data_IF_890991836423
#
_entry.id   IF_890991836423
#
_cell.length_a   1.000
_cell.length_b   1.000
_cell.length_c   1.000
_cell.angle_alpha   90.00
_cell.angle_beta   90.00
_cell.angle_gamma   90.00
#
_symmetry.space_group_name_H-M   'P 1'
#
loop_
_entity.id
_entity.type
_entity.pdbx_description
1 polymer ?
#
# COMPACT_ATOMS: atom_id res chain seq x y z
N UNK A 1 -20.60 5.92 10.77
CA UNK A 1 -19.51 6.25 11.87
C UNK A 1 -18.73 5.16 12.50
N UNK A 2 -17.66 5.12 12.42
CA UNK A 2 -16.65 4.02 12.67
C UNK A 2 -16.72 3.70 14.25
N UNK A 3 -16.96 2.67 14.79
CA UNK A 3 -17.64 2.96 16.28
C UNK A 3 -15.96 2.23 16.56
N UNK A 4 -15.52 3.38 17.85
CA UNK A 4 -13.70 3.44 18.24
C UNK A 4 -13.93 2.00 18.75
N UNK A 5 -13.08 1.34 18.53
CA UNK A 5 -12.76 -0.22 18.49
C UNK A 5 -12.34 0.04 20.51
N UNK A 6 -11.55 0.98 20.78
CA UNK A 6 -10.96 1.46 21.98
C UNK A 6 -11.96 0.78 23.38
N UNK A 7 -12.96 1.54 23.03
CA UNK A 7 -14.47 1.73 24.91
C UNK A 7 -14.28 0.15 24.62
N UNK A 8 -14.46 -1.01 23.35
CA UNK A 8 -15.49 -1.73 23.42
C UNK A 8 -14.00 -2.76 24.05
N UNK A 9 -12.88 -2.78 23.33
CA UNK A 9 -12.12 -3.87 24.32
C UNK A 9 -11.49 -3.04 25.90
N UNK A 10 -11.87 -1.98 26.06
CA UNK A 10 -11.76 -1.51 27.58
C UNK A 10 -13.01 -1.83 28.54
N UNK A 11 -14.30 -2.04 28.05
CA UNK A 11 -15.72 -2.47 28.58
C UNK A 11 -15.03 -4.58 28.58
N UNK A 12 -14.60 -4.92 27.58
CA UNK A 12 -14.76 -6.24 27.91
C UNK A 12 -13.41 -6.99 28.70
N UNK A 13 -12.41 -6.11 28.68
CA UNK A 13 -11.41 -6.45 29.17
C UNK A 13 -11.31 -6.10 30.93
N UNK A 14 -12.16 -4.78 31.01
CA UNK A 14 -12.67 -4.20 32.72
C UNK A 14 -13.88 -5.47 33.11
N UNK A 15 -14.65 -5.82 32.33
CA UNK A 15 -15.65 -6.91 32.51
C UNK A 15 -15.00 -8.52 33.24
N UNK A 16 -13.75 -9.12 32.09
CA UNK A 16 -12.92 -10.06 32.52
C UNK A 16 -12.18 -9.57 33.91
N UNK A 17 -11.67 -8.39 33.98
CA UNK A 17 -11.13 -8.01 35.41
C UNK A 17 -11.69 -8.34 37.02
N UNK A 18 -13.07 -7.20 36.73
CA UNK A 18 -14.49 -7.44 37.54
C UNK A 18 -14.59 -8.79 37.85
N UNK A 19 -14.62 -9.89 36.96
CA UNK A 19 -15.08 -11.50 37.26
C UNK A 19 -13.81 -11.93 38.11
N UNK A 20 -12.88 -11.70 37.50
CA UNK A 20 -12.03 -12.27 37.94
C UNK A 20 -11.49 -12.31 39.67
N UNK A 21 -11.85 -10.64 40.16
CA UNK A 21 -11.48 -10.31 40.98
C UNK A 21 -12.77 -10.85 42.25
N UNK A 22 -14.53 -10.63 41.74
CA UNK A 22 -15.53 -11.49 42.54
C UNK A 22 -15.07 -13.02 42.48
N UNK A 23 -14.69 -13.61 41.68
CA UNK A 23 -14.01 -14.97 41.57
C UNK A 23 -13.23 -15.28 42.77
N UNK A 24 -12.49 -14.27 42.91
CA UNK A 24 -10.88 -14.68 43.89
C UNK A 24 -11.41 -14.38 45.08
N UNK A 25 -11.50 -15.74 46.13
CA UNK A 25 -11.58 -16.14 47.37
C UNK A 25 -10.95 -14.70 48.02
N UNK A 26 -11.75 -14.73 49.60
CA UNK A 26 -10.76 -13.65 50.00
C UNK A 26 -9.41 -13.58 51.02
N UNK A 27 -8.71 -13.21 50.91
CA UNK A 27 -6.96 -13.81 51.39
C UNK A 27 -6.30 -14.94 50.15
N UNK A 28 -6.77 -14.84 48.84
CA UNK A 28 -5.70 -15.15 47.77
C UNK A 28 -4.66 -14.01 47.43
N UNK A 29 -3.35 -14.55 47.35
CA UNK A 29 -2.44 -13.90 46.87
C UNK A 29 -2.50 -13.49 45.78
N UNK A 30 -2.25 -12.02 45.40
CA UNK A 30 -2.15 -11.57 43.93
C UNK A 30 -1.11 -12.33 43.16
N UNK A 31 -1.92 -13.40 41.90
CA UNK A 31 -0.78 -13.85 40.77
C UNK A 31 -0.34 -12.85 40.07
N UNK A 32 0.74 -13.00 39.47
CA UNK A 32 1.35 -12.76 38.45
C UNK A 32 0.41 -12.15 37.24
N UNK A 33 -0.60 -13.27 36.62
CA UNK A 33 -1.06 -12.75 35.54
C UNK A 33 -1.81 -11.81 35.60
N UNK A 34 -2.69 -11.59 36.96
CA UNK A 34 -3.51 -10.68 37.63
C UNK A 34 -3.12 -9.22 37.32
N UNK A 35 -1.64 -9.06 37.96
CA UNK A 35 -0.83 -7.45 37.87
C UNK A 35 -0.93 -7.05 36.27
N UNK A 36 -0.28 -8.43 35.59
CA UNK A 36 -0.42 -8.41 33.77
C UNK A 36 -1.84 -7.75 33.36
N UNK A 37 -2.90 -8.75 33.79
CA UNK A 37 -3.76 -8.03 32.95
C UNK A 37 -4.02 -6.50 33.20
N UNK A 38 -4.25 -6.47 34.67
CA UNK A 38 -4.56 -5.02 35.61
C UNK A 38 -3.40 -3.85 34.58
N UNK A 39 -2.48 -4.11 34.51
CA UNK A 39 -1.35 -3.53 34.12
C UNK A 39 -1.82 -2.70 31.94
N UNK A 40 -2.52 -4.09 32.03
CA UNK A 40 -2.90 -3.82 30.08
C UNK A 40 -4.12 -3.37 30.47
N UNK A 41 -4.96 -3.74 30.93
CA UNK A 41 -6.24 -2.51 31.15
C UNK A 41 -6.16 -1.11 31.08
N UNK A 42 -5.16 -0.79 31.99
CA UNK A 42 -4.58 0.62 32.67
C UNK A 42 -3.94 1.49 31.00
N UNK A 43 -2.96 0.47 30.46
CA UNK A 43 -2.67 0.75 29.05
C UNK A 43 -3.60 1.21 27.94
N UNK A 44 -4.67 0.33 27.90
CA UNK A 44 -5.77 0.70 26.90
C UNK A 44 -6.75 1.82 27.41
N UNK A 45 -6.96 1.68 29.11
CA UNK A 45 -7.62 3.19 29.89
C UNK A 45 -6.48 4.25 29.02
N UNK A 46 -4.92 4.23 28.89
CA UNK A 46 -4.09 5.36 28.76
C UNK A 46 -4.42 5.90 27.60
N UNK A 47 -4.61 4.99 26.04
CA UNK A 47 -4.53 5.21 25.01
C UNK A 47 -6.05 5.96 24.21
N UNK A 48 -7.14 5.11 25.49
CA UNK A 48 -8.24 5.58 25.15
C UNK A 48 -8.37 7.21 25.67
N UNK A 49 -7.84 7.86 26.44
CA UNK A 49 -7.59 8.90 27.35
C UNK A 49 -6.55 9.99 26.13
N UNK A 50 -5.89 9.08 25.38
CA UNK A 50 -4.80 10.24 24.69
C UNK A 50 -5.43 10.83 23.75
N UNK A 51 -6.57 11.00 23.24
CA UNK A 51 -7.66 11.73 22.37
C UNK A 51 -7.63 13.21 23.01
N UNK A 52 -7.86 13.48 24.41
CA UNK A 52 -7.80 14.76 25.17
C UNK A 52 -6.14 14.54 25.75
N UNK A 53 -5.45 15.36 25.51
CA UNK A 53 -4.05 15.45 26.23
C UNK A 53 -4.42 15.91 27.74
N UNK A 54 -5.24 16.39 28.42
CA UNK A 54 -5.55 16.97 29.25
C UNK A 54 -5.91 15.70 30.07
N UNK A 55 -6.81 14.70 29.68
CA UNK A 55 -6.93 13.25 30.54
C UNK A 55 -5.91 12.37 30.69
N UNK A 56 -5.50 12.58 29.09
CA UNK A 56 -4.53 11.46 29.26
C UNK A 56 -3.01 11.78 30.01
N UNK A 57 -3.03 13.13 30.51
CA UNK A 57 -1.82 13.24 31.53
C UNK A 57 -2.53 13.34 33.12
N UNK A 58 -3.53 13.41 33.25
CA UNK A 58 -4.48 13.30 34.45
C UNK A 58 -4.46 11.80 34.69
N UNK A 59 -5.52 10.88 33.64
CA UNK A 59 -4.73 9.36 34.00
C UNK A 59 -3.24 8.80 33.94
N UNK A 60 -2.69 9.38 33.36
CA UNK A 60 -1.32 8.82 33.51
C UNK A 60 -0.40 8.79 34.76
N UNK A 61 -1.27 10.26 35.35
CA UNK A 61 -0.73 10.79 36.76
C UNK A 61 -1.16 9.77 37.92
N UNK A 62 -2.65 9.42 37.41
CA UNK A 62 -3.34 8.68 38.45
C UNK A 62 -2.26 6.78 38.23
N UNK A 63 -1.95 6.41 37.18
CA UNK A 63 -1.01 5.32 37.10
C UNK A 63 -0.27 5.56 38.06
N UNK A 64 0.89 6.33 37.54
CA UNK A 64 2.40 6.64 37.76
C UNK A 64 2.51 6.86 39.79
N UNK A 65 1.10 7.28 40.12
CA UNK A 65 0.68 7.32 41.73
C UNK A 65 0.14 6.27 42.61
N UNK A 66 -0.95 5.40 41.85
CA UNK A 66 -0.43 4.06 41.79
C UNK A 66 0.50 3.06 42.13
N UNK A 67 1.48 3.34 41.11
CA UNK A 67 2.63 2.36 40.94
C UNK A 67 3.49 2.83 41.96
N UNK A 68 3.52 4.21 43.07
CA UNK A 68 4.71 4.59 43.60
C UNK A 68 3.72 4.45 44.63
N UNK A 69 2.64 4.20 45.15
CA UNK A 69 1.69 3.82 46.09
C UNK A 69 1.97 2.37 46.34
N UNK A 70 1.79 1.66 45.49
CA UNK A 70 1.78 0.15 45.50
C UNK A 70 3.27 -0.69 45.64
N UNK A 71 4.30 0.10 45.34
CA UNK A 71 5.66 0.40 45.56
C UNK A 71 6.32 0.55 46.88
N UNK A 72 5.59 1.69 47.88
CA UNK A 72 5.58 1.88 48.83
C UNK A 72 5.17 0.77 50.26
N UNK A 73 3.64 0.27 49.45
CA UNK A 73 3.21 -0.75 50.55
C UNK A 73 3.36 -2.13 50.59
N UNK A 74 4.16 -2.74 49.28
CA UNK A 74 4.78 -3.64 49.11
C UNK A 74 5.55 -3.90 48.26
N UNK A 75 7.37 -3.77 48.89
CA UNK A 75 8.27 -3.18 47.97
C UNK A 75 8.35 -4.97 47.03
N UNK A 76 7.40 -5.25 46.35
CA UNK A 76 7.57 -6.39 45.27
C UNK A 76 7.85 -5.77 44.10
N UNK A 77 9.17 -5.58 43.88
CA UNK A 77 9.56 -5.42 42.39
C UNK A 77 9.10 -6.11 41.35
N UNK A 78 8.98 -7.67 41.54
CA UNK A 78 8.53 -8.13 40.16
C UNK A 78 6.89 -7.71 39.75
N UNK A 79 5.58 -7.57 41.41
CA UNK A 79 4.72 -7.30 40.60
C UNK A 79 4.88 -5.67 40.24
N UNK A 80 5.82 -4.52 40.54
CA UNK A 80 5.78 -3.44 39.67
C UNK A 80 6.53 -3.79 38.39
N UNK A 81 7.45 -4.33 38.20
CA UNK A 81 7.83 -4.68 36.68
C UNK A 81 6.98 -5.27 35.87
N UNK A 82 5.97 -6.36 36.03
CA UNK A 82 5.01 -6.99 35.57
C UNK A 82 3.67 -5.60 35.51
N UNK A 83 3.26 -5.38 36.51
CA UNK A 83 2.22 -3.96 35.85
C UNK A 83 2.69 -3.29 34.70
N UNK A 84 4.00 -2.82 34.94
CA UNK A 84 5.02 -1.45 34.14
C UNK A 84 4.73 -2.25 32.68
N UNK A 85 5.67 -3.77 32.30
CA UNK A 85 5.07 -4.26 31.61
C UNK A 85 3.44 -4.90 30.60
N UNK A 86 2.81 -4.95 31.52
CA UNK A 86 1.54 -4.79 31.73
C UNK A 86 0.95 -3.83 30.63
N UNK A 87 1.17 -2.32 31.15
CA UNK A 87 1.08 -1.42 30.60
C UNK A 87 1.27 -0.92 29.22
N UNK A 88 2.79 -0.71 28.99
CA UNK A 88 3.13 -1.19 27.81
C UNK A 88 2.74 -1.60 26.73
N UNK A 89 2.13 -3.42 27.14
CA UNK A 89 1.62 -4.15 26.50
C UNK A 89 0.42 -3.45 26.00
N UNK A 90 -0.38 -3.10 26.89
CA UNK A 90 -1.83 -2.56 26.63
C UNK A 90 -2.00 -1.33 25.50
N UNK A 91 -0.84 -0.29 25.83
CA UNK A 91 -0.88 0.68 24.49
C UNK A 91 -0.04 0.10 23.16
N UNK A 92 0.59 -0.08 22.95
CA UNK A 92 1.50 -1.11 21.75
C UNK A 92 0.06 -1.92 21.28
N UNK A 93 -0.51 -2.55 22.13
CA UNK A 93 -1.45 -4.24 21.56
C UNK A 93 -2.51 -3.08 21.03
N UNK A 94 -2.87 -2.19 21.37
CA UNK A 94 -4.10 -0.88 21.14
C UNK A 94 -3.32 -0.65 19.90
N UNK A 95 -2.84 -0.10 19.85
CA UNK A 95 -2.34 0.90 18.61
C UNK A 95 -1.97 -0.28 17.28
N UNK A 96 -1.53 -1.19 17.47
CA UNK A 96 -1.26 -2.69 16.71
C UNK A 96 -2.70 -3.19 16.12
N UNK A 97 -3.81 -3.33 16.98
CA UNK A 97 -4.99 -3.62 16.76
C UNK A 97 -5.98 -2.42 16.06
N UNK A 98 -5.63 -1.73 16.46
CA UNK A 98 -6.33 -0.16 15.72
C UNK A 98 -5.70 -0.53 14.28
N UNK A 99 -4.46 -0.52 14.54
CA UNK A 99 -3.95 -0.22 13.06
C UNK A 99 -4.53 -1.61 12.21
N UNK A 100 -4.47 -2.52 12.67
CA UNK A 100 -4.96 -4.06 11.98
C UNK A 100 -6.47 -3.79 11.59
N UNK A 101 -7.78 -3.12 12.81
CA UNK A 101 -8.87 -2.92 12.19
C UNK A 101 -8.96 -1.73 11.45
N UNK A 102 -8.27 -0.79 11.09
CA UNK A 102 -7.80 0.24 10.38
C UNK A 102 -7.98 -0.33 9.02
N UNK A 103 -6.80 -1.06 8.75
CA UNK A 103 -6.42 -2.37 7.53
C UNK A 103 -7.22 -2.62 7.43
N UNK A 104 -8.37 -3.78 7.86
CA UNK A 104 -8.90 -4.35 7.46
C UNK A 104 -10.46 -3.98 7.22
N UNK A 105 -11.06 -3.03 8.02
CA UNK A 105 -12.27 -2.40 8.12
C UNK A 105 -12.12 -0.91 7.69
N UNK A 106 -11.20 -0.16 7.74
CA UNK A 106 -11.27 1.06 7.31
C UNK A 106 -10.58 1.54 5.93
N UNK A 107 -10.33 0.06 5.25
CA UNK A 107 -10.35 0.36 3.65
C UNK A 107 -11.38 0.77 3.09
N UNK A 108 -12.66 0.80 3.47
CA UNK A 108 -13.45 1.37 3.12
C UNK A 108 -14.35 2.77 2.60
N UNK A 109 -14.32 3.33 3.78
CA UNK A 109 -14.99 4.72 3.85
C UNK A 109 -13.73 5.22 4.79
N UNK A 110 -13.09 5.98 3.57
CA UNK A 110 -12.32 7.59 3.46
C UNK A 110 -13.90 8.21 3.77
N UNK A 111 -14.04 8.68 5.56
CA UNK A 111 -15.11 10.01 5.27
C UNK A 111 -14.32 11.22 4.55
N UNK A 112 -14.77 11.81 3.19
CA UNK A 112 -14.19 12.90 3.03
C UNK A 112 -14.56 14.04 3.84
N UNK A 113 -13.61 13.99 4.85
CA UNK A 113 -13.62 14.42 5.62
C UNK A 113 -13.78 16.43 4.45
N UNK A 114 -14.35 16.63 5.10
CA UNK A 114 -14.55 18.31 4.31
C UNK A 114 -13.39 18.83 4.60
N UNK A 115 -11.78 18.53 4.00
CA UNK A 115 -10.79 19.57 4.13
C UNK A 115 -11.61 20.83 4.34
N UNK A 116 -11.27 21.34 5.76
CA UNK A 116 -11.53 22.60 6.53
C UNK A 116 -10.67 23.52 6.15
N UNK A 117 -11.32 23.83 4.86
CA UNK A 117 -9.59 24.69 4.31
C UNK A 117 -9.84 25.71 4.77
N UNK A 118 -8.62 25.62 5.74
CA UNK A 118 -8.00 26.32 6.94
C UNK A 118 -7.44 27.54 5.41
N UNK A 119 -7.98 28.31 4.96
CA UNK A 119 -7.69 29.55 4.57
C UNK A 119 -6.88 30.35 5.56
N UNK A 120 -5.42 29.73 6.12
CA UNK A 120 -4.46 30.56 6.27
C UNK A 120 -3.64 31.07 5.77
N UNK A 121 -4.12 31.57 4.46
CA UNK A 121 -3.24 32.71 3.76
C UNK A 121 -2.75 33.90 4.76
N UNK A 122 -1.56 34.11 4.84
CA UNK A 122 -1.37 35.09 5.09
C UNK A 122 -1.14 36.24 4.31
N UNK A 123 -2.03 37.15 4.20
CA UNK A 123 -2.37 38.27 3.97
C UNK A 123 -1.85 39.28 4.61
N UNK A 124 -0.48 39.04 4.03
CA UNK A 124 0.37 40.77 4.45
C UNK A 124 0.95 40.19 3.93
N UNK A 125 1.00 41.38 2.40
CA UNK A 125 2.10 41.93 1.67
C UNK A 125 1.46 43.19 1.37
N UNK A 126 2.30 44.12 1.65
CA UNK A 126 1.67 45.74 1.08
C UNK A 126 1.74 45.70 -0.28
N UNK A 127 0.52 46.06 -0.35
CA UNK A 127 -0.01 46.89 -1.77
C UNK A 127 0.66 47.90 -2.20
N UNK A 128 1.78 48.07 -3.04
CA UNK A 128 2.28 48.70 -3.64
C UNK A 128 2.33 48.97 -4.89
N UNK A 129 2.06 50.00 -5.54
CA UNK A 129 1.62 49.73 -7.14
C UNK A 129 1.04 49.11 -7.95
N UNK A 130 -0.09 49.74 -8.62
CA UNK A 130 -1.23 49.32 -9.60
C UNK A 130 -0.19 48.99 -11.30
N UNK A 131 -0.48 47.64 -11.49
CA UNK A 131 -1.00 47.95 -13.55
C UNK A 131 -1.93 47.60 -13.43
N UNK A 132 -3.01 47.84 -14.14
CA UNK A 132 -4.47 47.60 -14.89
C UNK A 132 -3.59 45.92 -15.72
N UNK A 133 -3.62 45.14 -15.62
CA UNK A 133 -3.31 43.83 -16.35
C UNK A 133 -5.22 43.27 -16.55
N UNK A 134 -5.57 43.72 -17.94
CA UNK A 134 -7.07 42.62 -18.48
C UNK A 134 -7.06 40.97 -18.32
N UNK A 135 -8.13 40.95 -17.37
CA UNK A 135 -8.40 39.19 -16.63
C UNK A 135 -8.89 38.51 -18.17
N UNK A 136 -8.29 37.88 -18.43
CA UNK A 136 -9.00 36.53 -19.40
C UNK A 136 -10.44 35.99 -19.26
N UNK A 137 -11.10 36.08 -19.52
CA UNK A 137 -11.88 36.10 -19.50
C UNK A 137 -12.22 34.92 -21.04
N UNK A 138 -11.88 33.56 -20.38
CA UNK A 138 -12.17 32.50 -21.17
C UNK A 138 -13.12 31.48 -20.02
N UNK A 139 -14.21 31.80 -19.70
CA UNK A 139 -15.48 30.83 -19.37
C UNK A 139 -15.37 29.78 -20.87
N UNK A 140 -15.08 28.83 -20.66
CA UNK A 140 -15.24 27.63 -21.62
C UNK A 140 -16.31 26.94 -21.31
N UNK A 141 -17.72 27.71 -21.59
CA UNK A 141 -19.58 26.96 -21.32
C UNK A 141 -19.21 25.83 -22.13
N UNK A 142 -18.69 24.35 -21.62
CA UNK A 142 -19.39 23.22 -22.24
C UNK A 142 -20.46 23.27 -22.88
N UNK A 143 -21.24 23.48 -23.98
CA UNK A 143 -22.51 22.90 -24.44
C UNK A 143 -22.78 21.76 -24.30
N UNK A 144 -23.55 21.26 -23.93
CA UNK A 144 -24.14 19.69 -23.78
C UNK A 144 -25.22 19.91 -24.84
N UNK A 145 -25.46 19.43 -25.81
CA UNK A 145 -26.47 19.45 -27.10
C UNK A 145 -27.93 19.18 -26.05
N UNK A 146 -29.04 19.31 -26.82
CA UNK A 146 -30.10 19.11 -26.26
C UNK A 146 -30.65 17.44 -26.69
N UNK A 147 -29.80 16.66 -27.01
CA UNK A 147 -30.51 15.66 -27.95
C UNK A 147 -30.12 14.76 -27.33
N UNK A 148 -30.21 14.35 -25.64
CA UNK A 148 -30.64 13.31 -25.09
C UNK A 148 -31.76 13.28 -24.30
N UNK A 149 -32.88 12.98 -24.99
CA UNK A 149 -33.98 12.71 -25.68
C UNK A 149 -34.14 11.25 -24.58
N UNK A 150 -34.85 10.96 -23.38
CA UNK A 150 -34.87 9.78 -22.54
C UNK A 150 -35.12 8.81 -23.34
N UNK A 151 -34.29 7.87 -23.47
CA UNK A 151 -34.24 6.65 -23.89
C UNK A 151 -34.06 5.85 -22.96
N UNK A 152 -35.08 4.81 -21.95
CA UNK A 152 -35.09 3.53 -21.40
C UNK A 152 -34.25 3.14 -22.08
N UNK A 153 -33.29 2.18 -21.45
CA UNK A 153 -32.67 1.61 -22.08
C UNK A 153 -32.34 0.42 -20.64
N UNK A 154 -33.48 -0.32 -20.69
CA UNK A 154 -33.37 -1.65 -20.45
C UNK A 154 -33.21 -2.29 -22.05
N UNK A 155 -31.43 -2.62 -21.77
CA UNK A 155 -31.05 -3.63 -22.74
C UNK A 155 -30.27 -4.68 -22.28
N UNK A 156 -31.11 -5.55 -21.75
CA UNK A 156 -30.17 -6.84 -21.29
C UNK A 156 -30.03 -7.64 -22.34
N UNK A 157 -28.68 -8.40 -22.51
CA UNK A 157 -28.45 -9.80 -22.71
C UNK A 157 -27.94 -9.55 -24.15
N UNK A 158 -26.69 -10.29 -24.08
CA UNK A 158 -26.08 -10.71 -25.23
C UNK A 158 -24.84 -9.78 -25.83
N UNK A 159 -24.09 -9.17 -25.75
CA UNK A 159 -23.03 -8.81 -25.89
C UNK A 159 -21.85 -9.99 -25.24
N UNK A 160 -21.30 -10.66 -26.47
CA UNK A 160 -20.09 -11.29 -25.80
C UNK A 160 -19.01 -10.81 -25.00
N UNK A 161 -18.28 -11.63 -24.05
CA UNK A 161 -17.60 -10.83 -22.92
C UNK A 161 -16.15 -10.17 -24.06
N UNK A 162 -16.55 -8.65 -24.18
CA UNK A 162 -15.75 -8.26 -24.95
C UNK A 162 -14.19 -7.94 -23.91
N UNK A 163 -12.96 -8.50 -24.47
CA UNK A 163 -12.01 -8.04 -24.37
C UNK A 163 -11.42 -6.90 -24.24
N UNK A 164 -12.09 -5.85 -23.53
CA UNK A 164 -11.90 -4.45 -23.58
C UNK A 164 -10.72 -3.94 -22.87
N UNK A 165 -10.29 -4.96 -22.41
CA UNK A 165 -8.56 -5.46 -21.76
C UNK A 165 -7.77 -4.77 -23.04
N UNK A 166 -7.51 -6.05 -24.05
CA UNK A 166 -6.69 -5.97 -25.45
C UNK A 166 -6.82 -4.48 -25.92
N UNK A 167 -8.04 -3.62 -25.91
CA UNK A 167 -7.82 -2.59 -26.96
C UNK A 167 -6.93 -1.28 -26.40
N UNK A 168 -7.26 -1.09 -24.64
CA UNK A 168 -6.25 -0.28 -24.04
C UNK A 168 -5.16 -0.48 -23.82
N UNK A 169 -4.33 -1.92 -24.16
CA UNK A 169 -2.85 -2.52 -23.73
C UNK A 169 -2.40 -2.84 -25.52
N UNK A 170 -3.35 -2.55 -26.01
CA UNK A 170 -2.74 -2.16 -27.84
C UNK A 170 -3.41 -0.43 -28.07
N UNK A 171 -2.13 0.33 -27.32
CA UNK A 171 -1.71 1.02 -28.13
C UNK A 171 -0.46 1.01 -28.79
N UNK A 172 -0.98 0.95 -30.13
CA UNK A 172 0.10 0.39 -30.66
C UNK A 172 1.05 1.34 -31.11
N UNK A 173 2.30 0.88 -31.29
CA UNK A 173 3.51 1.49 -30.71
C UNK A 173 3.47 2.54 -32.40
N UNK A 174 2.49 2.82 -32.55
CA UNK A 174 2.82 4.06 -34.11
C UNK A 174 2.22 5.14 -33.15
N UNK A 175 1.43 5.91 -32.55
CA UNK A 175 1.11 6.33 -32.22
C UNK A 175 2.00 7.90 -30.88
N UNK A 176 3.26 7.21 -30.72
CA UNK A 176 4.43 7.67 -30.33
C UNK A 176 5.95 7.71 -31.16
N UNK A 177 5.53 8.06 -32.73
CA UNK A 177 6.60 7.88 -33.30
C UNK A 177 7.25 9.36 -33.66
N UNK A 178 6.55 10.35 -32.96
CA UNK A 178 6.71 12.03 -32.89
C UNK A 178 8.58 11.78 -32.75
N UNK A 179 9.05 10.62 -31.96
CA UNK A 179 10.80 10.84 -31.30
C UNK A 179 11.67 9.88 -32.20
N UNK A 180 11.94 10.04 -33.28
CA UNK A 180 12.29 9.00 -33.97
C UNK A 180 13.87 9.00 -33.51
N UNK A 181 14.32 10.10 -32.83
CA UNK A 181 15.72 10.07 -32.81
C UNK A 181 15.85 9.25 -31.44
N UNK A 182 15.03 9.21 -30.68
CA UNK A 182 15.39 8.41 -29.22
C UNK A 182 16.15 6.86 -29.44
N UNK A 183 17.00 6.48 -28.63
CA UNK A 183 17.06 5.02 -28.61
C UNK A 183 16.30 4.20 -28.47
N UNK A 184 16.19 2.56 -28.94
CA UNK A 184 14.99 1.71 -28.85
C UNK A 184 15.18 1.53 -27.67
N UNK A 185 15.63 1.56 -26.17
CA UNK A 185 15.47 1.38 -25.17
C UNK A 185 14.62 2.60 -24.71
N UNK A 186 14.92 3.62 -24.68
CA UNK A 186 14.46 4.97 -24.43
C UNK A 186 12.39 4.43 -25.20
N UNK A 187 12.76 4.18 -25.86
CA UNK A 187 11.19 4.32 -26.39
C UNK A 187 10.48 3.37 -25.71
N UNK A 188 10.95 2.11 -25.39
CA UNK A 188 10.40 1.24 -24.60
C UNK A 188 9.78 1.87 -23.20
N UNK A 189 11.29 2.59 -22.24
CA UNK A 189 10.48 3.39 -21.43
C UNK A 189 9.44 4.33 -21.25
N UNK A 190 9.73 5.24 -22.65
CA UNK A 190 8.27 6.04 -22.90
C UNK A 190 7.55 5.50 -22.64
N UNK A 191 6.89 4.54 -23.58
CA UNK A 191 5.82 3.54 -23.48
C UNK A 191 5.13 3.20 -22.45
N UNK A 192 6.36 2.32 -21.53
CA UNK A 192 5.57 2.33 -20.21
C UNK A 192 5.50 3.46 -19.26
N UNK A 193 6.28 4.26 -19.32
CA UNK A 193 5.28 5.84 -18.66
C UNK A 193 3.71 6.01 -19.13
N UNK A 194 4.06 6.18 -20.26
CA UNK A 194 2.99 6.61 -21.23
C UNK A 194 1.32 5.52 -20.89
N UNK A 195 1.93 4.38 -20.53
CA UNK A 195 0.73 3.12 -20.52
C UNK A 195 0.71 3.38 -18.89
N UNK A 196 1.51 3.50 -17.60
CA UNK A 196 1.51 3.85 -16.75
C UNK A 196 0.65 5.26 -16.65
N UNK A 197 0.83 6.04 -17.17
CA UNK A 197 -0.20 7.50 -17.20
C UNK A 197 -1.58 7.61 -17.59
N UNK A 198 -1.75 6.20 -18.35
CA UNK A 198 -3.26 6.21 -19.06
C UNK A 198 -3.96 4.86 -18.05
N UNK A 199 -3.20 4.14 -17.43
CA UNK A 199 -3.66 3.48 -16.50
C UNK A 199 -3.95 4.55 -15.28
N UNK A 200 -3.23 5.58 -14.93
CA UNK A 200 -3.73 6.36 -13.86
C UNK A 200 -4.79 7.16 -14.15
N UNK A 201 -5.19 7.77 -15.59
CA UNK A 201 -6.56 8.45 -16.00
C UNK A 201 -7.73 7.23 -16.05
N UNK A 202 -7.51 5.95 -15.97
CA UNK A 202 -8.28 5.39 -15.66
C UNK A 202 -8.53 5.47 -14.04
N UNK A 203 -7.70 4.87 -13.48
CA UNK A 203 -7.91 5.04 -11.98
C UNK A 203 -8.66 6.20 -11.13
N UNK A 204 -8.30 7.02 -11.82
CA UNK A 204 -8.93 8.47 -11.55
C UNK A 204 -10.39 8.42 -11.72
N UNK A 205 -10.88 8.23 -13.26
CA UNK A 205 -12.23 7.70 -13.81
C UNK A 205 -12.90 6.60 -12.77
N UNK A 206 -12.20 5.54 -12.37
CA UNK A 206 -12.90 4.76 -11.67
C UNK A 206 -13.49 4.94 -10.08
N UNK A 207 -12.31 5.91 -9.69
CA UNK A 207 -12.58 6.34 -8.21
C UNK A 207 -13.74 7.58 -8.42
N UNK A 208 -13.97 8.11 -9.07
CA UNK A 208 -15.09 8.99 -9.71
C UNK A 208 -16.48 8.40 -9.89
N UNK A 209 -16.41 7.59 -10.51
CA UNK A 209 -17.45 6.54 -10.55
C UNK A 209 -18.16 5.78 -9.72
N UNK A 210 -16.80 5.21 -9.03
CA UNK A 210 -17.51 4.85 -7.85
C UNK A 210 -18.12 5.82 -7.04
N UNK A 211 -17.46 6.80 -6.24
CA UNK A 211 -18.27 7.97 -5.74
C UNK A 211 -19.80 7.98 -6.17
N UNK A 212 -20.05 8.36 -7.69
CA UNK A 212 -21.08 8.63 -8.55
C UNK A 212 -22.02 7.51 -8.23
N UNK A 213 -21.68 5.82 -8.69
CA UNK A 213 -22.24 4.75 -8.17
C UNK A 213 -23.16 4.70 -6.63
N UNK A 214 -22.02 5.36 -5.45
CA UNK A 214 -22.20 5.37 -3.83
C UNK A 214 -23.38 6.29 -3.86
N UNK A 215 -23.28 7.52 -4.54
CA UNK A 215 -24.39 8.71 -4.30
C UNK A 215 -25.86 8.30 -4.90
N UNK A 216 -25.89 7.49 -5.83
CA UNK A 216 -27.55 6.19 -6.36
C UNK A 216 -27.33 5.47 -5.68
N UNK A 217 -26.71 5.36 -4.55
CA UNK A 217 -27.19 3.73 -3.48
C UNK A 217 -26.62 2.59 -4.24
N UNK A 218 -26.06 2.64 -5.59
CA UNK A 218 -25.97 1.50 -5.86
C UNK A 218 -24.61 0.94 -5.53
N UNK A 219 -24.69 -0.21 -4.61
CA UNK A 219 -23.53 -0.80 -3.59
C UNK A 219 -23.02 -1.72 -4.75
N UNK A 220 -23.31 -2.26 -5.69
CA UNK A 220 -22.55 -3.65 -6.27
C UNK A 220 -21.96 -2.73 -7.79
N UNK A 221 -22.61 -2.17 -8.15
CA UNK A 221 -21.79 -0.79 -8.64
C UNK A 221 -20.65 -0.63 -8.55
N UNK A 222 -20.20 0.33 -6.92
CA UNK A 222 -19.53 0.83 -6.40
C UNK A 222 -18.32 -0.23 -6.30
N UNK A 223 -18.95 -1.60 -5.82
CA UNK A 223 -18.45 -2.49 -5.58
C UNK A 223 -17.27 -3.05 -6.78
N UNK A 224 -17.71 -3.23 -8.11
CA UNK A 224 -17.16 -3.49 -8.97
C UNK A 224 -16.06 -2.45 -9.83
N UNK A 225 -16.43 -1.03 -9.50
CA UNK A 225 -15.60 0.08 -9.99
C UNK A 225 -14.67 0.22 -8.84
N UNK A 226 -14.42 -0.33 -7.53
CA UNK A 226 -13.77 -0.42 -6.50
C UNK A 226 -12.60 -1.70 -7.13
N UNK A 227 -13.17 -2.97 -7.90
CA UNK A 227 -12.10 -4.01 -8.62
C UNK A 227 -11.19 -2.98 -9.67
N UNK A 228 -12.11 -2.95 -10.48
CA UNK A 228 -11.46 -2.04 -11.29
C UNK A 228 -10.47 -1.18 -11.16
N UNK A 229 -10.46 0.11 -10.16
CA UNK A 229 -9.75 0.60 -9.73
C UNK A 229 -8.44 -0.13 -8.83
N UNK A 230 -8.38 -1.46 -8.33
CA UNK A 230 -7.09 -1.56 -7.58
C UNK A 230 -6.06 -2.09 -8.82
N UNK A 231 -7.06 -3.02 -10.18
CA UNK A 231 -6.75 -3.29 -10.82
C UNK A 231 -5.57 -2.50 -11.71
N UNK A 232 -6.41 -1.29 -11.67
CA UNK A 232 -5.16 -0.62 -12.67
C UNK A 232 -4.55 0.19 -11.64
N UNK A 233 -4.43 0.65 -10.39
CA UNK A 233 -3.31 0.64 -9.47
C UNK A 233 -2.07 -0.08 -9.82
N UNK A 234 -2.53 -1.46 -9.50
CA UNK A 234 -1.42 -2.47 -9.84
C UNK A 234 -1.07 -2.37 -11.13
N UNK A 235 -1.33 -2.31 -12.01
CA UNK A 235 -0.95 -1.89 -13.41
C UNK A 235 -0.17 -0.65 -13.91
N UNK A 236 -0.75 0.51 -13.53
CA UNK A 236 0.30 1.72 -13.01
C UNK A 236 1.71 1.24 -12.54
N UNK A 237 1.38 0.54 -11.33
CA UNK A 237 2.75 0.32 -10.33
C UNK A 237 3.71 -0.55 -11.02
N UNK A 238 3.16 -1.56 -11.83
CA UNK A 238 3.83 -2.70 -12.62
C UNK A 238 4.69 -1.67 -13.48
N UNK A 239 4.01 -0.96 -14.39
CA UNK A 239 4.55 0.04 -15.66
C UNK A 239 5.63 0.78 -15.01
N UNK A 240 5.73 1.03 -13.81
CA UNK A 240 6.58 2.33 -13.20
C UNK A 240 7.73 1.41 -12.92
N UNK A 241 7.55 0.25 -12.02
CA UNK A 241 8.64 -0.68 -12.04
C UNK A 241 9.24 -0.70 -12.78
N UNK A 242 8.83 -1.39 -13.94
CA UNK A 242 9.26 -2.12 -15.08
C UNK A 242 10.56 -0.86 -15.75
N UNK A 243 9.76 0.35 -15.67
CA UNK A 243 10.23 1.50 -16.70
C UNK A 243 11.99 2.18 -15.99
N UNK A 244 11.50 2.12 -14.33
CA UNK A 244 12.59 2.43 -13.70
C UNK A 244 13.48 0.80 -13.53
N UNK A 245 13.36 -0.44 -13.49
CA UNK A 245 14.55 -1.11 -14.49
C UNK A 245 14.93 -0.86 -15.56
N UNK A 246 14.20 -0.77 -16.19
CA UNK A 246 14.92 -0.66 -17.69
C UNK A 246 15.80 0.29 -17.88
N UNK A 247 15.29 2.01 -17.26
CA UNK A 247 16.22 2.95 -16.94
C UNK A 247 17.50 2.78 -16.23
N UNK A 248 17.58 2.05 -15.19
CA UNK A 248 18.79 1.52 -14.49
C UNK A 248 19.60 0.43 -15.84
N UNK A 249 19.13 -0.54 -16.44
CA UNK A 249 19.95 -1.33 -17.15
C UNK A 249 20.66 -0.52 -18.20
N UNK A 250 19.34 1.03 -19.22
CA UNK A 250 20.25 1.60 -19.67
C UNK A 250 21.27 2.42 -19.09
N UNK A 251 21.51 2.80 -18.24
CA UNK A 251 22.62 3.47 -17.38
C UNK A 251 23.63 2.69 -17.03
N UNK A 252 23.21 1.66 -16.70
CA UNK A 252 24.54 0.39 -16.53
C UNK A 252 24.92 -0.11 -18.00
N UNK A 253 24.22 0.11 -18.60
CA UNK A 253 24.83 -0.62 -20.35
C UNK A 253 25.88 1.39 -20.69
N UNK A 254 25.08 2.29 -20.55
CA UNK A 254 26.08 3.22 -20.76
C UNK A 254 27.17 3.60 -20.20
N UNK A 255 27.38 3.28 -18.67
CA UNK A 255 28.54 3.48 -17.89
C UNK A 255 29.66 2.57 -19.01
N UNK A 256 29.32 1.34 -19.02
CA UNK A 256 30.13 0.43 -19.55
C UNK A 256 30.59 0.63 -21.07
N UNK A 257 30.13 1.21 -21.99
CA UNK A 257 29.98 2.10 -22.73
C UNK A 257 31.42 2.68 -22.85
N UNK A 258 31.03 3.82 -21.83
CA UNK A 258 32.47 4.89 -21.18
C UNK A 258 33.03 4.54 -21.01
N UNK A 259 33.41 3.98 -20.62
CA UNK A 259 35.16 3.06 -20.04
C UNK A 259 35.70 2.59 -20.84
N UNK A 260 35.04 1.97 -22.16
CA UNK A 260 35.69 0.99 -23.25
C UNK A 260 36.71 2.20 -24.20
N UNK A 261 36.39 3.59 -24.21
CA UNK A 261 37.12 4.68 -24.82
C UNK A 261 37.83 5.33 -24.55
N UNK A 262 37.62 5.71 -23.04
CA UNK A 262 38.80 6.12 -22.08
C UNK A 262 40.08 5.51 -22.11
N UNK A 263 40.32 4.40 -23.13
CA UNK A 263 41.48 3.65 -22.44
C UNK A 263 42.64 3.87 -23.89
N UNK A 264 42.39 5.03 -24.41
CA UNK A 264 43.21 5.21 -25.74
C UNK A 264 43.59 6.28 -25.44
N UNK A 265 43.83 7.45 -24.42
CA UNK A 265 44.13 8.56 -24.31
C UNK A 265 45.65 8.56 -24.37
N UNK A 266 46.63 8.00 -25.24
CA UNK A 266 48.20 7.83 -25.08
C UNK A 266 48.30 9.50 -24.56
N UNK A 267 48.94 9.76 -23.97
CA UNK A 267 49.62 10.80 -23.59
C UNK A 267 50.25 11.33 -25.17
N UNK A 268 50.24 12.02 -26.10
CA UNK A 268 51.11 12.72 -27.15
C UNK A 268 52.54 13.50 -26.46
N UNK A 269 52.97 12.87 -26.07
CA UNK A 269 54.57 13.20 -25.45
C UNK A 269 55.33 13.47 -27.24
N UNK A 270 55.36 14.71 -27.16
CA UNK A 270 56.72 14.87 -27.95
C UNK A 270 57.97 14.66 -27.71
N UNK A 271 58.49 13.91 -28.66
CA UNK A 271 59.41 13.85 -28.90
C UNK A 271 60.65 12.57 -29.37
N UNK A 272 61.21 12.03 -30.08
CA UNK A 272 62.03 10.48 -30.02
C UNK A 272 63.63 11.00 -29.34
N UNK A 273 64.25 10.34 -28.83
CA UNK A 273 65.50 10.14 -28.90
C UNK A 273 66.14 9.00 -29.78
N UNK A 274 68.01 8.94 -30.31
CA UNK A 274 67.91 8.31 -31.44
C UNK A 274 68.53 6.92 -30.36
N UNK A 275 68.03 5.93 -31.27
CA UNK A 275 69.09 4.82 -31.70
C UNK A 275 70.57 4.11 -31.03
N UNK A 276 70.52 3.69 -30.12
CA UNK A 276 71.06 2.35 -30.16
C UNK A 276 70.65 1.08 -29.69
N UNK A 277 71.36 0.34 -31.11
CA UNK A 277 71.66 -1.83 -31.22
C UNK A 277 72.83 -1.90 -30.61
N UNK A 278 72.97 -3.19 -30.16
CA UNK A 278 72.59 -4.72 -30.13
C UNK A 278 72.23 -5.52 -29.26
N UNK A 279 72.84 -6.57 -29.52
CA UNK A 279 72.70 -7.65 -30.51
C UNK A 279 72.17 -8.98 -30.03
N UNK A 280 71.91 -10.69 -31.08
CA UNK A 280 70.64 -11.46 -30.75
C UNK A 280 71.35 -12.67 -29.36
N UNK A 281 70.16 -13.01 -28.77
CA UNK A 281 70.56 -14.50 -28.54
C UNK A 281 68.81 -15.02 -28.44
N UNK A 282 68.74 -16.15 -29.88
CA UNK A 282 68.87 -17.09 -29.87
C UNK A 282 68.31 -17.60 -28.82
N UNK A 283 67.11 -19.11 -29.32
CA UNK A 283 66.53 -20.00 -28.80
C UNK A 283 65.78 -20.58 -27.66
N UNK A 284 64.72 -20.73 -27.32
CA UNK A 284 64.50 -22.46 -27.00
C UNK A 284 62.64 -22.50 -27.60
N UNK A 285 62.14 -23.47 -27.76
CA UNK A 285 61.21 -23.93 -27.68
C UNK A 285 60.33 -24.49 -26.56
N UNK A 286 59.17 -24.26 -26.64
CA UNK A 286 58.37 -25.03 -25.69
C UNK A 286 57.00 -24.93 -25.98
N UNK A 287 56.63 -25.87 -26.39
CA UNK A 287 54.95 -26.50 -26.31
C UNK A 287 53.72 -26.01 -26.27
N UNK A 288 53.17 -25.45 -27.19
CA UNK A 288 51.84 -25.87 -27.59
C UNK A 288 50.90 -26.70 -27.02
N UNK A 289 50.33 -26.20 -25.87
CA UNK A 289 49.47 -26.99 -25.01
C UNK A 289 48.18 -26.05 -25.42
N UNK A 290 47.38 -26.50 -26.51
CA UNK A 290 45.63 -26.42 -26.28
C UNK A 290 44.90 -26.78 -25.70
N UNK A 291 43.80 -25.87 -24.88
CA UNK A 291 43.22 -26.13 -23.70
C UNK A 291 41.60 -26.83 -24.80
N UNK A 292 41.61 -27.93 -25.53
CA UNK A 292 40.22 -28.14 -25.38
C UNK A 292 38.55 -27.62 -24.52
N UNK A 293 37.79 -26.76 -25.21
CA UNK A 293 36.85 -26.71 -24.08
C UNK A 293 35.29 -27.84 -24.35
N UNK A 294 35.20 -28.54 -22.99
CA UNK A 294 34.47 -29.22 -23.25
C UNK A 294 34.29 -29.24 -21.12
N UNK A 295 32.95 -28.40 -21.31
CA UNK A 295 32.66 -27.83 -19.40
C UNK A 295 30.97 -27.77 -20.26
N UNK A 296 30.70 -29.18 -20.56
CA UNK A 296 28.79 -29.41 -20.54
C UNK A 296 28.70 -29.10 -19.16
N UNK A 297 27.98 -27.58 -19.22
CA UNK A 297 26.95 -27.29 -18.04
C UNK A 297 25.97 -27.83 -18.06
N UNK A 298 25.41 -29.11 -17.25
CA UNK A 298 23.98 -29.08 -17.34
C UNK A 298 22.95 -27.90 -16.50
N UNK A 299 21.81 -27.42 -16.90
CA UNK A 299 20.88 -26.41 -16.72
C UNK A 299 21.22 -26.78 -15.38
N UNK A 300 21.45 -25.82 -14.51
CA UNK A 300 20.98 -25.72 -12.93
C UNK A 300 19.77 -25.49 -12.93
N UNK A 301 18.29 -26.13 -13.01
CA UNK A 301 17.09 -26.31 -12.42
C UNK A 301 17.16 -25.96 -11.00
N UNK A 302 17.23 -24.07 -11.26
CA UNK A 302 16.61 -23.96 -9.53
C UNK A 302 15.54 -24.67 -9.52
N UNK A 303 15.27 -25.27 -8.89
CA UNK A 303 14.34 -25.86 -8.44
C UNK A 303 13.78 -24.75 -6.25
N UNK A 304 12.86 -23.56 -7.00
CA UNK A 304 12.12 -23.06 -6.63
C UNK A 304 11.54 -24.07 -5.68
N UNK A 305 11.63 -24.26 -4.30
CA UNK A 305 10.74 -24.81 -3.54
C UNK A 305 9.33 -24.55 -3.72
N UNK A 306 7.86 -24.77 -4.55
CA UNK A 306 6.75 -24.89 -4.79
C UNK A 306 6.39 -24.91 -3.58
N UNK A 307 5.85 -23.93 -2.62
CA UNK A 307 5.17 -23.38 -1.65
C UNK A 307 4.07 -24.24 -1.72
N UNK A 308 3.46 -25.37 -1.28
CA UNK A 308 2.45 -25.82 -1.74
C UNK A 308 1.09 -24.28 -1.81
N UNK A 309 0.63 -24.97 -2.70
CA UNK A 309 -0.41 -23.89 -3.43
C UNK A 309 -1.89 -24.07 -2.29
N UNK A 310 -2.35 -23.23 -1.45
CA UNK A 310 -3.55 -23.66 -1.08
C UNK A 310 -4.47 -24.10 -1.89
N UNK A 311 -4.92 -25.61 -1.99
CA UNK A 311 -5.70 -26.07 -2.69
C UNK A 311 -7.08 -24.96 -3.32
N UNK A 312 -6.71 -24.95 -4.57
CA UNK A 312 -7.78 -24.20 -5.30
C UNK A 312 -9.45 -25.20 -4.89
N UNK A 313 -9.86 -24.43 -4.06
CA UNK A 313 -11.70 -24.85 -3.90
C UNK A 313 -11.84 -23.72 -5.15
N UNK A 314 -12.40 -24.25 -5.92
CA UNK A 314 -13.58 -23.62 -6.93
C UNK A 314 -14.15 -22.58 -6.16
N UNK A 315 -13.77 -21.26 -6.62
CA UNK A 315 -14.85 -20.10 -5.82
C UNK A 315 -16.23 -20.10 -6.38
N UNK A 316 -17.08 -20.66 -5.21
CA UNK A 316 -18.53 -20.64 -5.79
C UNK A 316 -18.97 -19.90 -6.79
N UNK A 317 -19.82 -19.95 -7.73
CA UNK A 317 -20.06 -19.45 -8.77
C UNK A 317 -20.85 -18.69 -8.28
N UNK A 318 -21.15 -17.57 -8.55
CA UNK A 318 -22.27 -16.26 -8.67
C UNK A 318 -23.76 -17.17 -8.06
N UNK A 319 -23.97 -17.94 -8.94
CA UNK A 319 -25.28 -18.64 -8.31
C UNK A 319 -25.46 -19.48 -7.26
N UNK A 320 -24.32 -20.33 -7.22
CA UNK A 320 -24.54 -20.94 -5.09
C UNK A 320 -24.36 -19.40 -4.59
N UNK A 321 -23.66 -18.55 -4.62
CA UNK A 321 -23.63 -17.64 -3.74
C UNK A 321 -25.10 -17.11 -3.57
N UNK A 322 -25.91 -16.48 -4.51
CA UNK A 322 -27.68 -16.26 -5.07
C UNK A 322 -27.91 -17.00 -3.85
N UNK A 323 -27.73 -18.30 -4.40
CA UNK A 323 -28.53 -20.02 -3.76
C UNK A 323 -28.64 -19.71 -2.38
N UNK A 324 -26.74 -19.92 -1.67
CA UNK A 324 -27.03 -19.71 0.05
C UNK A 324 -27.81 -18.07 0.35
N UNK A 325 -27.78 -17.10 -0.18
CA UNK A 325 -28.43 -16.19 0.22
C UNK A 325 -30.10 -16.25 0.23
N UNK A 326 -30.33 -16.95 -0.02
CA UNK A 326 -31.53 -17.59 -0.71
C UNK A 326 -32.38 -18.61 0.59
N UNK A 327 -31.46 -19.53 0.52
CA UNK A 327 -31.30 -20.46 1.83
C UNK A 327 -31.43 -19.58 3.51
N UNK A 328 -30.57 -18.25 3.58
CA UNK A 328 -30.05 -17.40 4.97
C UNK A 328 -32.29 -16.96 5.23
N UNK A 329 -32.56 -16.52 3.81
CA UNK A 329 -33.55 -15.94 4.10
C UNK A 329 -34.84 -16.64 4.40
N UNK A 330 -35.09 -17.97 3.36
CA UNK A 330 -35.94 -18.79 4.44
C UNK A 330 -36.23 -19.22 5.66
N UNK A 331 -35.07 -19.44 5.95
CA UNK A 331 -34.49 -20.11 7.17
C UNK A 331 -34.82 -19.15 8.31
N UNK A 332 -35.14 -17.55 8.40
CA UNK A 332 -35.69 -16.45 9.44
C UNK A 332 -37.11 -16.47 9.80
N UNK A 333 -37.50 -17.32 8.95
CA UNK A 333 -39.35 -17.02 8.68
C UNK A 333 -39.85 -18.51 9.69
N UNK A 334 -39.21 -19.19 9.98
CA UNK A 334 -39.69 -20.15 10.94
C UNK A 334 -40.10 -19.76 12.13
N UNK A 335 -41.54 -19.37 12.49
CA UNK A 335 -41.90 -18.75 13.91
C UNK A 335 -41.48 -20.09 14.93
N UNK A 336 -40.84 -19.57 16.09
CA UNK A 336 -40.50 -20.30 17.51
C UNK A 336 -41.94 -20.63 17.78
N UNK A 337 -42.40 -22.09 17.91
CA UNK A 337 -43.66 -22.95 18.20
C UNK A 337 -43.21 -22.11 19.58
N UNK A 338 -44.40 -21.51 20.47
CA UNK A 338 -44.53 -20.88 21.68
C UNK A 338 -44.72 -22.14 22.95
N UNK A 339 -44.66 -23.12 22.41
CA UNK A 339 -45.47 -24.69 23.73
C UNK A 339 -44.27 -25.70 23.22
N UNK A 340 -43.70 -25.27 23.84
CA UNK A 340 -42.15 -26.54 24.19
C UNK A 340 -41.59 -26.40 25.36
#
# INVERSE_FOLDING_TARGET
>A
MPIPTAPALLVGLGARVLLNTVNRGPGAQASIPDSILLGVWQGVGLQCAGKQTGVAIAVGASIAMKLLYDFTTTPDVNICITTIIGVLLGVVGTELLSSYIDQYFGAEVEPVEPRKRTRSLPSRYPSVVGHHLPKPTHARTVQFGPDVLGGSVESEVNRPPYTLVSELTSIDSSAYELQSTASPVEREIASLRARASLADSERRRYREERKWAMSQGNLARAEQMKSEYKRYKSLMESCHREADMKLLAMEAAKERGSRHISTYQYPRDESPPPERRPPPQNVRRAFSKEPSPRREKAPYQIRIPTQGGPSSQPSPTYQEYKAAQQRRMSSARQPRDPYR
#
